data_IF_755147986666
#
_entry.id   IF_755147986666
#
_cell.length_a   1.000
_cell.length_b   1.000
_cell.length_c   1.000
_cell.angle_alpha   90.00
_cell.angle_beta   90.00
_cell.angle_gamma   90.00
#
_symmetry.space_group_name_H-M   'P 1'
#
loop_
_entity.id
_entity.type
_entity.pdbx_description
1 polymer ?
#
# COMPACT_ATOMS: atom_id res chain seq x y z
N UNK A 1 -18.98 46.08 5.50
CA UNK A 1 -18.97 46.30 6.73
C UNK A 1 -19.90 47.88 7.13
N UNK A 2 -20.59 47.79 8.03
CA UNK A 2 -20.76 46.59 9.44
C UNK A 2 -22.27 45.64 8.92
N UNK A 3 -22.76 45.21 9.56
CA UNK A 3 -23.37 44.73 11.09
C UNK A 3 -23.25 43.22 11.76
N UNK A 4 -23.83 42.77 12.60
CA UNK A 4 -23.69 43.16 13.97
C UNK A 4 -24.89 42.95 14.54
N UNK A 5 -25.96 42.36 15.47
CA UNK A 5 -25.36 41.12 16.51
C UNK A 5 -26.40 40.15 16.78
N UNK A 6 -26.13 39.24 17.18
CA UNK A 6 -26.20 38.41 18.31
C UNK A 6 -27.86 37.49 18.56
N UNK A 7 -27.90 36.37 18.99
CA UNK A 7 -29.25 35.58 19.31
C UNK A 7 -29.96 36.68 20.97
N UNK A 8 -31.29 35.90 21.08
CA UNK A 8 -31.53 35.67 22.27
C UNK A 8 -32.34 34.62 22.20
N UNK A 9 -32.47 33.54 23.04
CA UNK A 9 -33.10 32.33 23.69
C UNK A 9 -34.47 32.68 24.50
N UNK A 10 -35.87 31.66 24.20
CA UNK A 10 -37.04 31.45 25.05
C UNK A 10 -37.66 30.86 24.83
N UNK A 11 -37.72 29.52 25.63
CA UNK A 11 -38.71 28.38 25.38
C UNK A 11 -39.58 28.87 26.67
N UNK A 12 -40.90 28.03 26.82
CA UNK A 12 -41.00 27.04 27.87
C UNK A 12 -41.92 25.62 27.54
N UNK A 13 -42.06 24.96 28.12
CA UNK A 13 -41.98 23.83 28.09
C UNK A 13 -43.69 22.30 28.13
N UNK A 14 -43.80 21.64 27.06
CA UNK A 14 -44.58 21.01 27.21
C UNK A 14 -46.09 20.62 27.68
N UNK A 15 -46.65 19.53 28.09
CA UNK A 15 -47.00 18.15 26.98
C UNK A 15 -48.54 17.84 26.88
N UNK A 16 -48.25 16.28 26.01
CA UNK A 16 -49.36 15.52 26.07
C UNK A 16 -50.70 15.52 24.86
N UNK A 17 -50.45 15.63 23.49
CA UNK A 17 -51.19 15.31 22.34
C UNK A 17 -50.34 14.55 21.67
N UNK A 18 -51.12 13.98 20.52
CA UNK A 18 -50.47 13.37 19.54
C UNK A 18 -49.37 12.33 19.58
N UNK A 19 -49.42 11.24 20.52
CA UNK A 19 -48.88 10.10 20.39
C UNK A 19 -50.13 9.65 19.94
N UNK A 20 -50.39 8.26 19.08
CA UNK A 20 -51.15 7.86 17.83
C UNK A 20 -51.83 8.38 17.23
N UNK A 21 -51.37 8.59 15.90
CA UNK A 21 -51.30 8.68 14.64
C UNK A 21 -50.22 8.40 13.45
N UNK A 22 -49.70 7.27 13.13
CA UNK A 22 -48.92 6.99 11.84
C UNK A 22 -48.36 5.80 12.03
N UNK A 23 -48.74 4.76 12.20
CA UNK A 23 -47.99 3.44 12.27
C UNK A 23 -48.74 2.52 11.27
N UNK A 24 -49.13 3.26 9.91
CA UNK A 24 -50.06 2.44 8.77
C UNK A 24 -49.68 3.01 7.27
N UNK A 25 -47.83 3.08 7.46
CA UNK A 25 -47.48 3.19 5.80
C UNK A 25 -45.91 2.04 5.58
N UNK A 26 -46.24 1.41 4.51
CA UNK A 26 -45.25 0.63 4.12
C UNK A 26 -44.12 1.70 3.87
N UNK A 27 -42.65 0.89 4.42
CA UNK A 27 -42.18 -0.27 4.69
C UNK A 27 -42.23 -0.69 3.14
N UNK A 28 -41.38 0.49 2.36
CA UNK A 28 -40.47 -0.18 1.25
C UNK A 28 -39.05 0.53 0.79
N UNK A 29 -38.09 0.62 0.08
CA UNK A 29 -37.15 1.57 -0.54
C UNK A 29 -36.01 2.04 0.45
N UNK A 30 -35.62 1.70 1.72
CA UNK A 30 -34.77 1.49 2.12
C UNK A 30 -33.37 0.47 1.51
N UNK A 31 -33.43 0.61 0.30
CA UNK A 31 -32.41 -0.61 -0.52
C UNK A 31 -31.06 0.21 0.19
N UNK A 32 -30.22 -0.89 1.03
CA UNK A 32 -28.93 -0.39 1.77
C UNK A 32 -27.98 0.17 0.20
N UNK A 33 -27.37 1.08 1.24
CA UNK A 33 -26.04 1.85 0.73
C UNK A 33 -24.87 0.42 0.53
N UNK A 34 -24.72 -0.74 0.07
CA UNK A 34 -24.08 -1.36 -0.12
C UNK A 34 -22.89 -1.13 -0.68
N UNK A 35 -21.94 -0.66 0.15
CA UNK A 35 -20.59 -0.63 -0.83
C UNK A 35 -20.40 -1.44 -2.15
N UNK A 36 -20.73 -1.53 -2.94
CA UNK A 36 -20.37 -1.90 -4.25
C UNK A 36 -18.26 -1.40 -3.77
N UNK A 37 -18.44 -2.84 -3.53
CA UNK A 37 -16.47 -3.79 -3.68
C UNK A 37 -16.28 -2.89 -5.08
N UNK A 38 -15.94 -2.37 -5.61
CA UNK A 38 -15.44 -2.17 -7.22
C UNK A 38 -14.11 -3.21 -7.08
N UNK A 39 -14.13 -4.32 -7.43
CA UNK A 39 -13.40 -5.62 -7.79
C UNK A 39 -12.47 -5.42 -8.24
N UNK A 40 -11.08 -4.28 -8.06
CA UNK A 40 -9.74 -3.92 -8.12
C UNK A 40 -9.47 -5.70 -8.63
N UNK A 41 -9.13 -5.79 -10.03
CA UNK A 41 -8.69 -7.02 -10.59
C UNK A 41 -7.09 -7.31 -9.96
N UNK A 42 -6.98 -7.62 -8.76
CA UNK A 42 -5.72 -8.29 -7.89
C UNK A 42 -5.53 -9.56 -8.16
N UNK A 43 -5.54 -9.93 -9.33
CA UNK A 43 -5.43 -11.42 -10.01
C UNK A 43 -3.97 -11.60 -10.44
N UNK A 44 -3.08 -11.93 -9.38
CA UNK A 44 -1.50 -12.58 -9.44
C UNK A 44 -0.81 -12.80 -8.74
N UNK A 45 -0.41 -11.86 -7.64
CA UNK A 45 0.24 -11.97 -6.67
C UNK A 45 -0.40 -11.92 -5.31
N UNK A 46 -1.49 -11.63 -5.02
CA UNK A 46 -2.34 -12.35 -3.72
C UNK A 46 -2.44 -13.73 -3.99
N UNK A 47 -1.96 -14.62 -4.51
CA UNK A 47 -2.17 -15.97 -4.43
C UNK A 47 -0.99 -16.47 -4.43
N UNK A 48 0.12 -15.63 -4.55
CA UNK A 48 1.41 -16.16 -4.32
C UNK A 48 2.52 -15.37 -2.65
N UNK A 49 1.49 -14.43 -2.36
CA UNK A 49 1.95 -14.35 -1.04
C UNK A 49 1.32 -15.33 0.07
N UNK A 50 1.82 -15.20 1.20
CA UNK A 50 1.90 -16.40 2.63
C UNK A 50 0.55 -15.48 2.79
N UNK A 51 -0.18 -16.70 3.74
CA UNK A 51 -1.16 -16.73 4.12
C UNK A 51 -1.23 -15.76 5.38
N UNK A 52 0.41 -15.42 5.86
CA UNK A 52 -0.04 -14.66 7.36
C UNK A 52 1.45 -14.65 7.32
N UNK A 53 1.94 -13.78 8.53
CA UNK A 53 3.22 -13.83 9.18
C UNK A 53 3.92 -14.79 9.78
N UNK A 54 4.91 -15.61 9.80
CA UNK A 54 5.60 -16.38 10.73
C UNK A 54 6.76 -16.64 11.14
N UNK A 55 6.83 -16.10 12.53
CA UNK A 55 8.24 -16.10 13.04
C UNK A 55 8.53 -17.43 13.51
N UNK A 56 10.38 -17.77 12.92
CA UNK A 56 10.67 -18.93 14.06
C UNK A 56 11.81 -19.09 14.69
N UNK A 57 12.31 -17.54 15.18
CA UNK A 57 13.38 -17.04 15.74
C UNK A 57 12.93 -15.82 16.08
N UNK A 58 13.72 -14.95 17.41
CA UNK A 58 13.97 -13.87 17.55
C UNK A 58 14.26 -12.86 16.35
N UNK A 59 14.00 -11.77 16.07
CA UNK A 59 14.62 -10.93 15.33
C UNK A 59 16.37 -9.74 15.96
N UNK A 60 16.95 -9.83 15.15
CA UNK A 60 17.91 -10.36 14.62
C UNK A 60 17.83 -11.59 14.78
N UNK A 61 17.66 -12.93 14.08
CA UNK A 61 17.83 -14.20 14.30
C UNK A 61 19.62 -14.68 14.31
N UNK A 62 20.13 -15.53 14.96
CA UNK A 62 21.56 -16.22 15.00
C UNK A 62 22.35 -15.87 13.67
N UNK A 63 21.43 -16.10 12.41
CA UNK A 63 22.46 -15.96 10.88
C UNK A 63 22.32 -15.03 10.67
N UNK A 64 21.29 -13.81 11.09
CA UNK A 64 21.30 -11.79 11.17
C UNK A 64 22.52 -11.54 11.71
N UNK A 65 22.55 -12.18 12.97
CA UNK A 65 23.19 -11.95 14.30
C UNK A 65 24.81 -11.92 13.22
N UNK A 66 24.77 -13.41 12.96
CA UNK A 66 26.67 -13.40 12.40
C UNK A 66 26.86 -12.82 11.39
N UNK A 67 25.83 -12.50 10.70
CA UNK A 67 25.88 -11.82 9.03
C UNK A 67 26.68 -10.20 9.86
N UNK A 68 25.77 -9.48 10.55
CA UNK A 68 26.00 -8.49 11.11
C UNK A 68 27.56 -7.97 11.82
N UNK A 69 27.51 -9.40 12.45
CA UNK A 69 29.83 -9.08 13.27
C UNK A 69 30.37 -9.23 12.05
N UNK A 70 29.95 -9.67 10.70
CA UNK A 70 31.39 -10.13 9.89
C UNK A 70 31.10 -8.45 9.02
N UNK A 71 29.91 -7.99 8.79
CA UNK A 71 29.62 -6.57 8.67
C UNK A 71 30.15 -5.63 8.90
N UNK A 72 30.48 -5.50 10.30
CA UNK A 72 31.16 -4.77 11.29
C UNK A 72 32.00 -4.78 10.93
N UNK A 73 33.25 -5.18 10.81
CA UNK A 73 34.62 -5.89 9.81
C UNK A 73 35.02 -4.67 8.99
N UNK A 74 33.53 -4.35 8.04
CA UNK A 74 34.13 -3.79 7.21
C UNK A 74 33.26 -2.30 7.01
N UNK A 75 32.20 -1.85 7.74
CA UNK A 75 31.32 -0.87 7.86
C UNK A 75 30.46 -0.73 8.85
N UNK A 76 30.27 0.69 9.43
CA UNK A 76 29.30 1.16 10.69
C UNK A 76 27.68 -0.29 9.94
N UNK A 77 27.50 -1.15 10.81
CA UNK A 77 26.50 -1.96 11.36
C UNK A 77 25.23 -1.51 11.87
N UNK A 78 25.09 -0.59 12.59
CA UNK A 78 23.85 0.40 14.27
C UNK A 78 22.79 0.37 13.45
N UNK A 79 22.52 0.36 12.64
CA UNK A 79 21.47 0.65 11.89
C UNK A 79 20.57 -0.52 10.76
N UNK A 80 21.10 -1.90 11.11
CA UNK A 80 21.19 -2.91 10.77
C UNK A 80 20.03 -3.52 11.61
N UNK A 81 18.53 -3.70 11.22
CA UNK A 81 17.70 -4.32 11.99
C UNK A 81 17.53 -6.24 11.72
N UNK A 82 17.94 -6.77 10.62
CA UNK A 82 18.18 -7.99 10.46
C UNK A 82 18.17 -8.36 8.55
N UNK A 83 18.68 -9.50 8.58
CA UNK A 83 18.98 -9.87 6.90
C UNK A 83 17.95 -10.08 6.29
N UNK A 84 17.59 -9.35 4.89
CA UNK A 84 16.71 -9.56 4.02
C UNK A 84 17.08 -10.31 2.92
N UNK A 85 16.18 -11.69 2.86
CA UNK A 85 16.26 -12.99 2.04
C UNK A 85 15.24 -11.88 0.83
N UNK A 86 15.55 -11.10 -0.13
CA UNK A 86 14.93 -10.59 -0.97
C UNK A 86 14.40 -11.45 -1.97
N UNK A 87 15.07 -13.20 -2.29
CA UNK A 87 14.74 -13.46 -3.31
C UNK A 87 13.68 -14.85 -2.63
N UNK A 88 13.11 -14.78 -1.28
CA UNK A 88 12.10 -15.33 -0.93
C UNK A 88 10.84 -14.64 -0.50
N UNK A 89 11.05 -13.05 -0.37
CA UNK A 89 9.89 -12.12 0.00
C UNK A 89 9.23 -11.66 -1.39
N UNK A 90 8.28 -11.67 -0.91
CA UNK A 90 6.85 -11.88 -2.16
C UNK A 90 5.82 -10.84 -1.82
N UNK A 91 5.43 -9.45 -2.37
CA UNK A 91 4.26 -9.06 -2.31
C UNK A 91 4.51 -7.81 -1.45
N UNK A 92 3.64 -8.02 0.29
CA UNK A 92 3.63 -7.16 1.05
C UNK A 92 4.81 -7.99 2.42
N UNK A 93 5.33 -9.60 1.84
CA UNK A 93 5.75 -10.03 3.01
C UNK A 93 7.50 -9.78 2.38
N UNK A 94 8.02 -9.33 3.68
CA UNK A 94 9.16 -9.98 3.92
C UNK A 94 9.79 -11.07 4.55
N UNK A 95 11.13 -11.50 3.93
CA UNK A 95 12.13 -12.83 4.45
C UNK A 95 12.98 -12.36 5.01
N UNK A 96 13.16 -12.92 5.93
CA UNK A 96 14.90 -12.94 6.56
C UNK A 96 15.12 -14.15 6.13
N UNK A 97 17.18 -13.92 6.43
CA UNK A 97 17.65 -15.51 6.24
C UNK A 97 17.68 -16.17 7.17
N UNK A 98 17.04 -16.50 8.50
CA UNK A 98 16.53 -17.04 9.08
C UNK A 98 15.55 -17.86 8.98
N UNK A 99 14.85 -17.09 8.05
CA UNK A 99 13.46 -17.86 7.54
C UNK A 99 11.93 -17.66 8.07
N UNK A 100 12.14 -16.36 8.93
CA UNK A 100 10.94 -15.68 9.58
C UNK A 100 10.43 -15.12 7.82
N UNK A 101 9.01 -15.02 8.06
CA UNK A 101 7.97 -14.69 7.42
C UNK A 101 7.08 -13.22 8.03
N UNK A 102 7.49 -11.92 7.92
CA UNK A 102 6.92 -10.62 8.18
C UNK A 102 5.82 -9.86 7.31
N UNK A 103 4.85 -9.09 7.53
CA UNK A 103 4.23 -8.45 7.37
C UNK A 103 5.05 -7.09 6.94
N UNK A 104 5.42 -6.81 6.16
CA UNK A 104 5.85 -5.48 5.90
C UNK A 104 5.27 -4.34 5.58
N UNK A 105 4.98 -3.59 6.59
CA UNK A 105 4.56 -1.76 7.09
C UNK A 105 5.40 -0.89 6.13
N UNK A 106 6.85 -1.21 6.02
CA UNK A 106 7.77 -0.15 5.58
C UNK A 106 8.48 0.04 4.76
N UNK A 107 8.38 -0.85 3.84
CA UNK A 107 8.34 -1.22 2.33
C UNK A 107 9.87 -0.51 1.74
N UNK A 108 10.71 -0.86 2.66
CA UNK A 108 12.26 -0.26 2.58
C UNK A 108 12.22 1.36 2.34
N UNK A 109 11.48 2.07 3.58
CA UNK A 109 11.11 3.47 3.61
C UNK A 109 10.53 3.95 2.68
N UNK A 110 9.24 3.28 2.11
CA UNK A 110 8.31 3.42 1.44
C UNK A 110 8.70 3.45 0.13
N UNK A 111 9.54 3.24 -0.45
CA UNK A 111 10.40 2.56 -1.94
C UNK A 111 9.91 1.38 -2.58
N UNK A 112 8.74 0.61 -1.85
CA UNK A 112 8.54 -0.61 -2.77
C UNK A 112 7.03 -0.32 -3.07
N UNK A 113 6.79 0.38 -4.21
CA UNK A 113 5.28 0.69 -4.43
C UNK A 113 4.16 -0.22 -4.92
N UNK A 114 4.98 -1.63 -5.06
CA UNK A 114 4.17 -2.64 -5.32
C UNK A 114 4.37 -3.61 -4.57
N UNK A 115 5.48 -3.87 -4.13
CA UNK A 115 6.02 -4.98 -2.87
C UNK A 115 6.95 -5.75 -3.58
N UNK A 116 7.36 -6.70 -2.43
CA UNK A 116 8.51 -7.34 -2.96
C UNK A 116 8.19 -8.13 -4.32
N UNK A 117 9.44 -8.70 -5.37
CA UNK A 117 9.14 -9.45 -6.47
C UNK A 117 7.87 -9.26 -7.42
N UNK A 118 7.80 -7.93 -7.66
CA UNK A 118 5.85 -8.02 -8.50
C UNK A 118 6.69 -8.46 -9.82
N UNK A 119 5.86 -9.60 -10.13
CA UNK A 119 6.07 -10.03 -11.37
C UNK A 119 6.41 -9.20 -12.56
N UNK A 120 5.50 -7.97 -12.64
CA UNK A 120 5.41 -7.50 -13.79
C UNK A 120 6.77 -6.59 -14.00
N UNK A 121 7.00 -6.23 -12.42
CA UNK A 121 8.23 -5.59 -12.73
C UNK A 121 9.52 -6.64 -13.23
N UNK A 122 9.91 -7.61 -12.63
CA UNK A 122 10.68 -8.30 -13.35
C UNK A 122 10.32 -8.51 -14.70
N UNK A 123 9.34 -8.73 -15.20
CA UNK A 123 8.79 -8.73 -17.05
C UNK A 123 9.62 -7.38 -17.61
N UNK A 124 9.63 -6.14 -17.46
CA UNK A 124 9.87 -5.12 -17.78
C UNK A 124 11.26 -5.48 -17.74
N UNK A 125 12.12 -5.70 -16.55
CA UNK A 125 13.90 -6.00 -16.63
C UNK A 125 14.28 -6.96 -17.92
N UNK A 126 13.25 -7.83 -18.14
CA UNK A 126 13.68 -9.01 -18.88
C UNK A 126 13.15 -8.71 -20.77
N UNK A 127 12.49 -7.91 -21.10
CA UNK A 127 12.27 -7.46 -22.04
C UNK A 127 13.35 -6.49 -22.58
N UNK A 128 14.22 -7.20 -23.88
CA UNK A 128 15.80 -6.51 -23.99
C UNK A 128 15.20 -4.31 -24.65
N UNK A 129 14.10 -4.66 -24.83
CA UNK A 129 13.52 -3.30 -25.50
C UNK A 129 13.82 -1.94 -24.15
N UNK A 130 13.53 -2.14 -23.15
CA UNK A 130 13.59 -1.64 -22.17
C UNK A 130 14.68 -1.26 -22.09
N UNK A 131 15.98 -1.95 -22.04
CA UNK A 131 17.01 -2.03 -21.55
C UNK A 131 18.44 -0.69 -21.78
N UNK A 132 18.27 -0.40 -22.78
CA UNK A 132 18.54 1.14 -23.43
C UNK A 132 18.01 2.11 -21.90
N UNK A 133 16.87 2.54 -22.02
CA UNK A 133 16.41 3.24 -21.15
C UNK A 133 16.57 2.88 -19.88
N UNK A 134 16.82 1.41 -19.07
CA UNK A 134 16.66 1.08 -17.91
C UNK A 134 18.98 1.45 -17.69
N UNK A 135 19.07 1.35 -18.15
CA UNK A 135 20.76 1.63 -18.35
C UNK A 135 21.59 2.69 -18.28
N UNK A 136 20.41 3.58 -19.26
CA UNK A 136 21.08 5.11 -19.34
C UNK A 136 20.66 6.09 -18.40
N UNK A 137 19.24 5.52 -17.96
CA UNK A 137 18.43 6.24 -17.43
C UNK A 137 17.86 7.73 -17.32
N UNK A 138 17.16 8.36 -18.89
CA UNK A 138 17.72 9.63 -19.23
C UNK A 138 16.54 10.35 -18.45
N UNK A 139 17.18 11.25 -18.40
CA UNK A 139 15.88 12.63 -17.54
C UNK A 139 14.99 13.08 -18.77
N UNK A 140 13.88 11.85 -19.10
CA UNK A 140 13.04 12.23 -19.96
C UNK A 140 12.18 13.72 -19.86
N UNK A 141 12.32 14.07 -19.15
CA UNK A 141 11.80 16.11 -19.25
C UNK A 141 12.28 16.76 -19.90
N UNK A 142 13.95 16.59 -20.09
CA UNK A 142 14.60 17.30 -20.76
C UNK A 142 15.18 16.40 -22.06
N UNK A 143 15.44 15.20 -22.26
CA UNK A 143 15.53 14.61 -22.76
C UNK A 143 14.62 13.27 -23.42
N UNK A 144 13.39 13.51 -23.93
CA UNK A 144 12.78 12.10 -23.89
C UNK A 144 13.08 11.19 -25.00
N UNK A 145 12.84 10.29 -25.11
CA UNK A 145 12.97 9.79 -26.40
C UNK A 145 11.76 9.32 -27.17
N UNK A 146 11.61 8.96 -28.64
CA UNK A 146 10.74 9.01 -29.42
C UNK A 146 9.52 8.19 -28.91
N UNK A 147 9.50 7.04 -28.12
CA UNK A 147 8.55 6.74 -27.61
C UNK A 147 7.76 7.07 -26.51
N UNK A 148 8.31 8.33 -25.51
CA UNK A 148 7.88 8.66 -24.72
C UNK A 148 6.49 9.14 -24.33
N UNK A 149 6.07 9.82 -25.53
CA UNK A 149 4.74 10.30 -25.73
C UNK A 149 3.69 8.83 -25.54
N UNK A 150 4.05 8.20 -26.53
CA UNK A 150 3.11 7.21 -26.64
C UNK A 150 3.03 6.35 -25.24
N UNK A 151 3.85 6.29 -24.34
CA UNK A 151 4.36 5.36 -22.95
C UNK A 151 3.34 6.04 -21.97
N UNK A 152 3.31 8.22 -22.60
CA UNK A 152 2.42 8.03 -20.99
C UNK A 152 1.29 8.15 -21.79
N UNK A 153 1.15 8.28 -22.85
CA UNK A 153 -0.67 7.96 -23.11
C UNK A 153 -0.86 6.51 -23.05
N UNK A 154 -0.37 5.64 -23.32
CA UNK A 154 -0.62 4.23 -22.37
C UNK A 154 -0.52 3.49 -21.00
N UNK A 155 -0.17 4.39 -20.35
CA UNK A 155 0.51 4.21 -18.51
C UNK A 155 -1.00 4.94 -17.66
N UNK A 156 -0.82 6.56 -18.17
CA UNK A 156 -1.19 7.84 -17.38
C UNK A 156 -2.35 8.52 -17.61
N UNK A 157 -2.95 8.21 -18.97
CA UNK A 157 -3.85 8.93 -19.70
C UNK A 157 -4.90 7.75 -20.12
N UNK A 158 -5.45 7.34 -19.59
CA UNK A 158 -6.99 6.44 -19.75
C UNK A 158 -8.01 6.68 -20.82
#
# INVERSE_FOLDING_TARGET
>A
MPFILLMRLGFPFTPVALYLDMKASRLFHLRSLLHTRSQCRGNSILSQEPSGPKMKTEIPGPKSKQFMHELEKTQNSLSTIFVLDVDKSIGNYAVDIDGNIMLDVYEQIASLPLGYNHPAIQKVFQDSKNLSQLVNRPALGVHPTPQFIKQIEQTLLP
#
